data_IF_658168385994
#
_entry.id   IF_658168385994
#
_cell.length_a   1.000
_cell.length_b   1.000
_cell.length_c   1.000
_cell.angle_alpha   90.00
_cell.angle_beta   90.00
_cell.angle_gamma   90.00
#
_symmetry.space_group_name_H-M   'P 1'
#
loop_
_entity.id
_entity.type
_entity.pdbx_description
1 polymer ?
#
# COMPACT_ATOMS: atom_id res chain seq x y z
N UNK A 1 24.60 2.97 13.74
CA UNK A 1 23.14 3.32 13.03
C UNK A 1 22.71 2.35 12.85
N UNK A 2 21.53 1.39 14.05
CA UNK A 2 21.16 -0.06 13.09
C UNK A 2 20.39 -0.18 12.44
N UNK A 3 19.69 -1.03 11.99
CA UNK A 3 18.77 -1.12 10.90
C UNK A 3 17.86 -0.69 11.02
N UNK A 4 17.25 -0.30 12.03
CA UNK A 4 15.95 0.01 12.28
C UNK A 4 15.91 1.52 12.71
N UNK A 5 17.13 2.17 12.79
CA UNK A 5 17.28 3.57 13.04
C UNK A 5 17.31 4.07 11.95
N UNK A 6 18.20 3.47 10.45
CA UNK A 6 18.41 3.59 9.22
C UNK A 6 16.83 3.73 8.48
N UNK A 7 15.93 2.57 8.23
CA UNK A 7 15.11 2.43 8.39
C UNK A 7 14.17 3.52 8.58
N UNK A 8 13.81 4.05 9.73
CA UNK A 8 13.51 5.15 10.41
C UNK A 8 13.42 6.87 9.83
N UNK A 9 14.66 6.77 9.23
CA UNK A 9 15.29 7.87 8.66
C UNK A 9 15.00 7.70 7.19
N UNK A 10 14.73 6.63 6.48
CA UNK A 10 14.65 6.59 5.14
C UNK A 10 12.91 6.93 5.25
N UNK A 11 11.85 6.17 6.03
CA UNK A 11 10.69 6.46 6.43
C UNK A 11 10.47 8.30 6.35
N UNK A 12 11.39 8.53 7.08
CA UNK A 12 10.83 10.05 7.49
C UNK A 12 11.48 10.74 5.85
N UNK A 13 11.94 10.24 5.56
CA UNK A 13 12.66 10.90 4.15
C UNK A 13 11.66 10.58 2.72
N UNK A 14 10.41 9.94 3.51
CA UNK A 14 9.78 9.92 2.54
C UNK A 14 7.99 10.87 2.62
N UNK A 15 8.91 11.18 3.52
CA UNK A 15 7.64 12.64 3.35
C UNK A 15 7.65 13.94 2.64
N UNK A 16 9.03 14.23 2.20
CA UNK A 16 9.24 14.94 0.88
C UNK A 16 8.33 14.24 -0.60
N UNK A 17 8.12 12.90 -0.57
CA UNK A 17 7.62 12.67 -1.71
C UNK A 17 6.41 12.35 -1.41
N UNK A 18 5.62 11.84 0.01
CA UNK A 18 4.17 11.48 -0.12
C UNK A 18 3.40 12.65 1.28
N UNK A 19 3.74 13.27 1.31
CA UNK A 19 3.44 15.04 2.19
C UNK A 19 2.13 15.57 1.99
N UNK A 20 1.74 15.60 0.40
CA UNK A 20 1.02 16.21 -0.36
C UNK A 20 -0.28 15.09 -0.46
N UNK A 21 -0.16 13.76 0.10
CA UNK A 21 -1.18 12.92 -0.09
C UNK A 21 -1.98 12.80 1.78
N UNK A 22 -3.16 13.13 1.25
CA UNK A 22 -3.60 12.91 2.61
C UNK A 22 -4.11 11.85 3.90
N UNK A 23 -3.16 10.82 3.20
CA UNK A 23 -3.52 9.31 4.00
C UNK A 23 -2.01 9.40 4.35
N UNK A 24 -1.13 9.64 4.02
CA UNK A 24 0.40 9.67 4.09
C UNK A 24 0.65 9.51 5.75
N UNK A 25 0.20 10.33 6.93
CA UNK A 25 0.01 10.41 8.23
C UNK A 25 -0.30 9.43 8.80
N UNK A 26 -1.44 8.52 8.05
CA UNK A 26 -2.31 7.11 8.47
C UNK A 26 -0.98 6.10 8.14
N UNK A 27 -0.85 6.28 6.78
CA UNK A 27 0.18 5.39 6.46
C UNK A 27 1.32 5.17 7.27
N UNK A 28 2.36 6.46 7.14
CA UNK A 28 3.12 6.28 8.00
C UNK A 28 3.33 5.91 10.01
N UNK A 29 2.47 5.96 10.25
CA UNK A 29 2.11 5.70 11.37
C UNK A 29 1.74 4.22 11.45
N UNK A 30 0.93 3.85 11.11
CA UNK A 30 0.80 2.48 10.57
C UNK A 30 2.04 1.76 10.14
N UNK A 31 3.42 2.23 9.42
CA UNK A 31 4.65 1.60 9.16
C UNK A 31 5.83 1.93 10.44
N UNK A 32 5.54 2.24 11.17
CA UNK A 32 6.89 2.42 12.31
C UNK A 32 6.57 0.95 13.13
N UNK A 33 5.22 0.26 13.40
CA UNK A 33 5.75 -1.29 13.97
C UNK A 33 5.65 -2.46 13.15
N UNK A 34 5.05 -2.20 12.05
CA UNK A 34 5.99 -2.52 10.51
C UNK A 34 7.24 -3.31 10.43
N UNK A 35 8.16 -1.76 10.31
CA UNK A 35 9.47 -1.50 10.20
C UNK A 35 10.20 -2.79 11.17
N UNK A 36 9.98 -2.21 12.79
CA UNK A 36 9.77 -2.85 13.73
C UNK A 36 10.09 -4.66 13.68
N UNK A 37 8.98 -4.85 12.91
CA UNK A 37 8.41 -6.00 13.53
C UNK A 37 9.13 -7.05 12.32
N UNK A 38 9.44 -6.50 11.06
CA UNK A 38 10.11 -6.50 9.85
C UNK A 38 11.64 -7.13 10.05
N UNK A 39 11.89 -5.92 10.35
CA UNK A 39 13.71 -6.62 10.73
C UNK A 39 13.82 -7.26 12.10
N UNK A 40 12.53 -7.86 12.67
CA UNK A 40 12.94 -8.38 13.95
C UNK A 40 12.88 -9.89 13.06
N UNK A 41 11.99 -10.26 12.12
CA UNK A 41 11.99 -11.40 12.01
C UNK A 41 12.67 -12.28 10.46
N UNK A 42 13.41 -11.58 10.07
CA UNK A 42 14.62 -11.72 9.24
C UNK A 42 15.02 -11.34 7.89
N UNK A 43 16.21 -10.91 7.30
CA UNK A 43 16.65 -11.05 6.00
C UNK A 43 16.41 -9.23 5.22
N UNK A 44 16.30 -8.46 5.75
CA UNK A 44 16.68 -7.31 5.43
C UNK A 44 17.90 -6.44 5.14
N UNK A 45 19.08 -6.45 4.54
CA UNK A 45 20.06 -5.98 4.45
C UNK A 45 19.84 -4.70 4.03
N UNK A 46 19.49 -4.16 5.04
CA UNK A 46 19.77 -2.69 5.27
C UNK A 46 20.98 -2.21 6.10
N UNK A 47 22.02 -2.06 5.47
CA UNK A 47 23.37 -1.42 5.48
C UNK A 47 23.66 -0.61 5.12
N UNK A 48 22.89 0.28 4.43
CA UNK A 48 23.41 1.66 4.24
C UNK A 48 21.92 2.60 3.90
N UNK A 49 21.85 3.92 3.77
CA UNK A 49 20.62 4.43 3.31
C UNK A 49 19.69 4.16 2.49
N UNK A 50 20.48 3.73 1.13
CA UNK A 50 20.21 2.94 -0.09
C UNK A 50 19.33 1.87 -0.16
N UNK A 51 19.92 0.79 0.95
CA UNK A 51 19.28 -0.54 0.61
C UNK A 51 17.93 -0.46 2.22
N UNK A 52 17.44 0.97 2.90
CA UNK A 52 17.05 1.52 3.91
C UNK A 52 15.59 1.65 2.77
N UNK A 53 15.88 2.52 2.34
CA UNK A 53 14.85 3.00 1.37
C UNK A 53 14.36 2.05 0.94
N UNK A 54 15.04 1.49 -0.10
CA UNK A 54 14.22 0.12 -1.32
C UNK A 54 13.30 -1.02 -0.14
N UNK A 55 14.06 -1.01 0.90
CA UNK A 55 13.34 -1.55 2.03
C UNK A 55 12.07 -1.20 2.43
N UNK A 56 11.90 0.46 3.21
CA UNK A 56 10.59 0.83 3.56
C UNK A 56 10.53 1.02 2.69
N UNK A 57 10.59 1.59 1.26
CA UNK A 57 9.56 1.49 -0.05
C UNK A 57 8.44 0.41 -0.06
N UNK A 58 9.37 -0.34 0.00
CA UNK A 58 8.67 -2.06 -0.72
C UNK A 58 7.59 -2.63 0.41
N UNK A 59 7.91 -1.92 1.79
CA UNK A 59 7.08 -2.27 2.71
C UNK A 59 5.59 -1.80 2.87
N UNK A 60 6.04 -0.46 2.53
CA UNK A 60 4.56 0.75 2.28
C UNK A 60 4.10 0.30 0.81
N UNK A 61 4.52 -0.57 -0.35
CA UNK A 61 3.80 -0.73 -1.08
C UNK A 61 2.63 -2.01 -0.68
N UNK A 62 3.36 -2.62 0.10
CA UNK A 62 2.49 -4.31 0.24
C UNK A 62 1.06 -3.66 1.60
N UNK A 63 1.88 -2.78 2.29
CA UNK A 63 0.52 -2.43 3.39
C UNK A 63 -0.11 -2.06 2.45
N UNK A 64 0.18 -0.96 1.38
CA UNK A 64 -1.51 0.10 1.24
C UNK A 64 -1.89 -1.26 -0.14
N UNK A 65 -1.36 -2.01 -0.56
CA UNK A 65 -1.81 -3.51 -1.47
C UNK A 65 -3.39 -3.92 -0.92
N UNK A 66 -2.36 -4.28 0.75
CA UNK A 66 -3.47 -5.05 1.65
C UNK A 66 -4.46 -4.29 2.20
N UNK A 67 -4.03 -2.98 2.35
CA UNK A 67 -5.34 -2.28 3.07
C UNK A 67 -6.59 -1.89 1.61
N UNK A 68 -6.23 -1.67 0.39
CA UNK A 68 -6.95 -1.70 -1.25
C UNK A 68 -7.58 -3.52 -0.92
N UNK A 69 -6.98 -4.32 -0.77
CA UNK A 69 -7.49 -6.03 -1.09
C UNK A 69 -8.14 -6.41 -0.11
N UNK A 70 -8.52 -5.50 0.89
CA UNK A 70 -9.48 -6.16 2.09
C UNK A 70 -11.05 -5.66 1.99
N UNK A 71 -10.85 -4.34 0.77
CA UNK A 71 -12.14 -3.62 0.68
C UNK A 71 -11.86 -2.94 1.35
N UNK A 72 -11.34 -2.46 2.61
CA UNK A 72 -11.89 -1.46 3.03
C UNK A 72 -11.44 0.35 2.99
N UNK A 73 -10.88 0.57 1.76
CA UNK A 73 -11.12 1.90 0.82
C UNK A 73 -11.50 1.26 -0.30
N UNK A 74 -12.42 2.18 -0.69
CA UNK A 74 -13.05 2.53 -2.25
C UNK A 74 -12.06 3.44 -3.23
N UNK A 75 -12.04 2.67 -4.48
CA UNK A 75 -10.91 3.61 -5.09
C UNK A 75 -12.29 4.05 -6.12
N UNK A 76 -13.24 3.27 -6.62
CA UNK A 76 -14.34 3.86 -7.81
C UNK A 76 -15.83 4.22 -7.37
N UNK A 77 -16.11 4.29 -5.90
CA UNK A 77 -17.20 4.53 -5.27
C UNK A 77 -17.92 5.89 -4.94
N UNK A 78 -18.13 6.53 -5.92
CA UNK A 78 -18.37 8.04 -5.94
C UNK A 78 -17.76 9.23 -5.48
N UNK A 79 -18.67 10.14 -4.55
CA UNK A 79 -17.10 11.63 -4.30
C UNK A 79 -16.53 10.85 -2.53
N UNK A 80 -16.68 9.63 -2.34
CA UNK A 80 -16.10 8.78 -1.23
C UNK A 80 -15.34 7.56 -1.11
N UNK A 81 -14.74 7.97 -2.61
CA UNK A 81 -13.43 7.10 -2.95
C UNK A 81 -12.62 7.81 -2.82
N UNK A 82 -12.23 9.33 -1.88
CA UNK A 82 -10.81 9.93 -1.61
C UNK A 82 -9.80 9.27 -1.07
N UNK A 83 -9.76 8.26 -0.24
CA UNK A 83 -8.95 7.77 0.69
C UNK A 83 -8.39 6.65 -0.23
N UNK A 84 -9.05 5.41 -1.34
CA UNK A 84 -8.93 4.70 -1.97
C UNK A 84 -7.95 5.21 -2.79
N UNK A 85 -8.93 6.61 -3.57
CA UNK A 85 -7.29 6.53 -5.00
C UNK A 85 -6.18 7.32 -4.51
N UNK A 86 -6.34 8.16 -3.23
CA UNK A 86 -4.91 8.67 -2.40
C UNK A 86 -4.05 6.76 -1.94
N UNK A 87 -4.53 6.18 -1.19
CA UNK A 87 -4.07 4.88 -0.78
C UNK A 87 -3.49 4.25 -2.26
N UNK A 88 -3.97 4.15 -3.66
CA UNK A 88 -3.69 3.77 -4.89
C UNK A 88 -2.56 5.19 -4.96
N UNK A 89 -2.41 6.52 -5.29
CA UNK A 89 -1.86 7.06 -5.77
C UNK A 89 -0.34 7.02 -4.63
N UNK A 90 -0.26 6.79 -3.72
CA UNK A 90 0.86 6.42 -2.84
C UNK A 90 1.72 5.23 -2.95
N UNK A 91 0.91 4.07 -3.25
CA UNK A 91 1.22 2.75 -4.27
C UNK A 91 2.16 2.79 -5.77
N UNK A 92 0.76 3.47 -6.44
CA UNK A 92 1.60 3.70 -7.83
C UNK A 92 3.62 4.38 -7.48
N UNK A 93 3.29 5.46 -6.57
CA UNK A 93 4.31 6.64 -6.67
C UNK A 93 5.32 5.81 -5.89
N UNK A 94 5.08 4.88 -4.31
CA UNK A 94 6.34 3.89 -4.31
C UNK A 94 6.65 3.24 -5.43
N UNK A 95 5.69 2.15 -6.27
CA UNK A 95 6.71 1.32 -7.07
C UNK A 95 7.14 2.12 -8.16
N UNK A 96 6.54 3.15 -8.65
CA UNK A 96 7.73 4.17 -9.52
C UNK A 96 9.06 4.71 -8.88
N UNK A 97 9.01 5.24 -7.68
CA UNK A 97 10.44 5.62 -6.99
C UNK A 97 11.55 3.88 -7.20
N UNK A 98 10.64 2.94 -6.40
CA UNK A 98 11.54 1.90 -6.35
C UNK A 98 12.19 1.38 -7.96
N UNK A 99 11.35 1.58 -9.07
CA UNK A 99 11.98 1.38 -10.55
C UNK A 99 13.42 2.21 -11.11
N UNK A 100 12.49 3.69 -10.39
CA UNK A 100 13.65 5.24 -11.04
C UNK A 100 15.10 4.33 -10.41
N UNK A 101 14.62 4.16 -9.09
CA UNK A 101 16.26 4.02 -8.47
C UNK A 101 16.63 2.53 -8.28
N UNK A 102 16.16 1.51 -9.62
CA UNK A 102 16.49 0.67 -9.49
C UNK A 102 16.74 -0.45 -8.85
N UNK A 103 15.67 -0.38 -7.80
CA UNK A 103 15.71 -1.78 -6.42
C UNK A 103 14.71 -2.74 -7.52
N UNK A 104 13.72 -2.23 -8.43
CA UNK A 104 12.92 -3.18 -9.14
C UNK A 104 13.50 -3.22 -10.43
N UNK A 105 13.04 -4.12 -11.76
CA UNK A 105 13.40 -4.37 -12.87
C UNK A 105 12.20 -3.27 -13.36
N UNK A 106 12.07 -2.94 -14.62
CA UNK A 106 11.00 -2.56 -15.50
C UNK A 106 10.01 -3.53 -15.40
N UNK A 107 10.14 -4.92 -15.90
CA UNK A 107 9.23 -5.85 -16.06
C UNK A 107 8.52 -6.35 -14.83
N UNK A 108 9.13 -6.22 -13.87
CA UNK A 108 9.11 -6.22 -12.12
C UNK A 108 7.96 -5.10 -12.01
N UNK A 109 8.05 -3.97 -12.41
CA UNK A 109 6.82 -2.86 -12.05
C UNK A 109 5.82 -2.95 -13.05
N UNK A 110 6.03 -2.92 -14.23
CA UNK A 110 5.02 -3.59 -14.75
C UNK A 110 3.78 -4.59 -14.14
N UNK A 111 4.33 -5.80 -13.84
CA UNK A 111 3.63 -6.72 -13.12
C UNK A 111 3.31 -6.45 -11.87
N UNK A 112 4.09 -5.72 -10.94
CA UNK A 112 3.58 -5.15 -10.35
C UNK A 112 2.29 -4.13 -10.17
N UNK A 113 2.57 -3.13 -11.12
CA UNK A 113 1.28 -2.27 -11.41
C UNK A 113 0.10 -2.68 -12.29
N UNK A 114 -0.05 -3.83 -13.11
CA UNK A 114 -0.78 -4.94 -13.61
C UNK A 114 -1.53 -5.57 -12.18
N UNK A 115 -1.04 -5.92 -10.85
CA UNK A 115 -1.45 -6.55 -9.64
C UNK A 115 -2.15 -5.48 -9.07
N UNK A 116 -1.56 -4.27 -8.56
CA UNK A 116 -2.36 -3.13 -8.18
C UNK A 116 -3.87 -3.00 -8.70
N UNK A 117 -3.60 -2.92 -10.06
CA UNK A 117 -4.69 -2.30 -11.00
C UNK A 117 -5.88 -3.78 -10.80
N UNK A 118 -5.80 -4.55 -10.71
CA UNK A 118 -6.45 -5.88 -10.23
C UNK A 118 -7.07 -6.00 -8.84
N UNK A 119 -6.50 -6.19 -8.10
CA UNK A 119 -6.57 -5.79 -6.89
C UNK A 119 -8.00 -4.41 -6.50
N UNK A 120 -7.36 -3.34 -6.68
CA UNK A 120 -8.54 -2.40 -7.02
C UNK A 120 -9.89 -2.58 -7.69
N UNK A 121 -9.59 -3.15 -8.41
CA UNK A 121 -10.92 -3.67 -9.86
C UNK A 121 -11.73 -4.99 -8.73
N UNK A 122 -10.85 -5.84 -8.06
CA UNK A 122 -11.46 -7.24 -8.05
C UNK A 122 -12.28 -6.46 -6.18
N UNK A 123 -11.65 -5.15 -5.42
CA UNK A 123 -12.13 -4.80 -4.25
C UNK A 123 -13.66 -4.20 -4.94
N UNK A 124 -13.99 -3.09 -6.02
CA UNK A 124 -14.86 -2.65 -6.84
C UNK A 124 -15.60 -3.61 -6.94
N UNK A 125 -15.83 -5.05 -7.20
CA UNK A 125 -16.91 -5.70 -8.08
C UNK A 125 -17.38 -6.98 -7.08
N UNK A 126 -16.51 -7.41 -5.75
CA UNK A 126 -16.80 -8.44 -4.74
C UNK A 126 -18.31 -7.92 -4.19
N UNK A 127 -18.51 -6.66 -4.35
CA UNK A 127 -20.06 -6.35 -3.47
C UNK A 127 -21.24 -6.32 -4.65
N UNK A 128 -20.71 -6.15 -6.14
CA UNK A 128 -22.31 -5.97 -6.89
C UNK A 128 -22.72 -7.77 -6.97
N UNK A 129 -22.39 -8.50 -5.86
CA UNK A 129 -23.25 -9.73 -5.98
C UNK A 129 -23.83 -9.55 -4.52
N UNK A 130 -24.70 -8.74 -3.91
CA UNK A 130 -25.55 -8.79 -2.99
C UNK A 130 -26.72 -9.65 -3.72
N UNK A 131 -27.08 -11.00 -2.28
CA UNK A 131 -28.38 -11.76 -3.38
C UNK A 131 -29.12 -10.75 -2.72
N UNK A 132 -30.16 -10.40 -3.94
CA UNK A 132 -31.62 -9.66 -3.75
C UNK A 132 -32.39 -11.34 -3.77
N UNK A 133 -32.17 -11.59 -2.25
CA UNK A 133 -33.40 -12.53 -1.85
C UNK A 133 -34.37 -12.12 -1.14
N UNK A 134 -35.43 -11.29 -1.44
CA UNK A 134 -36.39 -11.13 -1.45
C UNK A 134 -37.47 -12.44 -0.67
N UNK A 135 -37.26 -12.54 0.79
CA UNK A 135 -38.12 -13.42 1.27
C UNK A 135 -39.35 -12.52 1.30
N UNK A 136 -40.28 -12.36 0.80
CA UNK A 136 -41.54 -12.03 0.47
C UNK A 136 -42.38 -13.22 1.43
N UNK A 137 -43.41 -12.37 2.33
CA UNK A 137 -44.54 -12.48 3.30
C UNK A 137 -44.88 -13.89 3.39
N UNK A 138 -45.57 -13.84 4.09
CA UNK A 138 -46.76 -14.65 4.63
C UNK A 138 -46.62 -16.42 4.88
N UNK A 139 -47.18 -16.72 6.15
CA UNK A 139 -47.98 -18.02 6.73
C UNK A 139 -47.86 -18.62 7.60
N UNK A 140 -48.77 -18.32 8.82
CA UNK A 140 -49.65 -19.23 9.57
C UNK A 140 -49.40 -18.77 10.94
#
# INVERSE_FOLDING_TARGET
MDAVELSFQALSRCDEIFAKNHMWENVRAAMFPMIEQSNDIRDAIVVDDETAAKFVVSVLARYVERQLATGNFHCHRGTLGIHGQNLREIAETALRYLEEHKAISHDSYLMKMKHLNEVVSTASRSQNIAPTGRADVAGS
#
